data_IF_255187550412
#
_entry.id   IF_255187550412
#
_cell.length_a   1.000
_cell.length_b   1.000
_cell.length_c   1.000
_cell.angle_alpha   90.00
_cell.angle_beta   90.00
_cell.angle_gamma   90.00
#
_symmetry.space_group_name_H-M   'P 1'
#
loop_
_entity.id
_entity.type
_entity.pdbx_description
1 polymer ?
#
# COMPACT_ATOMS: atom_id res chain seq x y z
N UNK A 1 18.53 0.39 27.24
CA UNK A 1 18.20 0.61 25.67
C UNK A 1 19.66 0.80 25.20
N UNK A 2 20.03 -0.55 24.46
CA UNK A 2 20.90 -0.13 23.90
C UNK A 2 21.03 0.06 22.72
N UNK A 3 22.72 1.36 22.52
CA UNK A 3 22.34 2.13 21.15
C UNK A 3 22.60 1.42 19.90
N UNK A 4 21.63 0.68 19.49
CA UNK A 4 21.52 0.50 17.83
C UNK A 4 22.44 1.61 16.77
N UNK A 5 22.57 2.90 17.12
CA UNK A 5 23.07 4.15 16.62
C UNK A 5 24.54 3.89 16.62
N UNK A 6 25.40 2.68 17.30
CA UNK A 6 26.61 2.71 16.66
C UNK A 6 27.12 1.68 16.08
N UNK A 7 26.31 0.92 15.49
CA UNK A 7 26.41 -0.70 14.89
C UNK A 7 26.15 -0.23 13.24
N UNK A 8 25.13 0.71 13.27
CA UNK A 8 24.48 1.05 11.88
C UNK A 8 25.35 2.12 10.67
N UNK A 9 26.21 2.96 10.85
CA UNK A 9 26.52 3.81 9.93
C UNK A 9 26.87 3.19 8.73
N UNK A 10 27.52 1.78 8.86
CA UNK A 10 27.89 1.71 7.17
C UNK A 10 27.31 0.21 6.86
N UNK A 11 26.89 -0.58 7.53
CA UNK A 11 26.56 -1.96 7.53
C UNK A 11 25.13 -1.88 6.64
N UNK A 12 24.53 -1.54 7.91
CA UNK A 12 22.99 -0.91 7.71
C UNK A 12 22.47 -0.04 7.15
N UNK A 13 23.22 0.67 6.21
CA UNK A 13 22.79 1.33 4.72
C UNK A 13 22.60 0.46 3.60
N UNK A 14 23.33 -0.88 3.72
CA UNK A 14 23.37 -1.59 2.43
C UNK A 14 22.39 -2.82 3.02
N UNK A 15 21.78 -3.25 4.29
CA UNK A 15 20.48 -3.85 4.32
C UNK A 15 19.91 -3.05 3.91
N UNK A 16 19.09 -1.85 4.08
CA UNK A 16 17.95 -1.07 3.99
C UNK A 16 18.17 -1.08 2.20
N UNK A 17 19.33 -0.56 1.60
CA UNK A 17 18.88 -0.41 0.27
C UNK A 17 18.74 -1.75 -0.57
N UNK A 18 19.16 -2.78 -0.03
CA UNK A 18 18.65 -4.32 -0.40
C UNK A 18 16.97 -4.64 -0.24
N UNK A 19 16.69 -4.04 1.20
CA UNK A 19 15.35 -4.38 1.60
C UNK A 19 14.44 -3.37 0.81
N UNK A 20 15.35 -2.37 1.00
CA UNK A 20 14.13 -1.29 -0.28
C UNK A 20 13.75 -1.47 -1.81
N UNK A 21 15.29 -2.66 -2.46
CA UNK A 21 15.45 -3.50 -3.42
C UNK A 21 14.35 -4.58 -3.72
N UNK A 22 14.37 -5.71 -2.53
CA UNK A 22 13.29 -6.34 -2.82
C UNK A 22 11.78 -5.79 -2.39
N UNK A 23 11.31 -5.02 -2.06
CA UNK A 23 10.13 -4.78 -1.50
C UNK A 23 10.15 -3.64 -3.45
N UNK A 24 10.88 -3.43 -3.68
CA UNK A 24 10.74 -2.30 -4.96
C UNK A 24 10.10 -3.46 -6.03
N UNK A 25 11.37 -5.26 -6.15
CA UNK A 25 10.64 -6.17 -7.11
C UNK A 25 9.50 -6.37 -6.53
N UNK A 26 8.75 -6.63 -5.40
CA UNK A 26 7.56 -6.73 -5.05
C UNK A 26 6.52 -6.11 -5.42
N UNK A 27 6.50 -4.75 -5.77
CA UNK A 27 5.76 -3.57 -6.35
C UNK A 27 5.61 -3.65 -7.72
N UNK A 28 6.90 -3.76 -8.70
CA UNK A 28 6.88 -3.64 -9.77
C UNK A 28 6.63 -4.96 -10.47
N UNK A 29 7.15 -5.95 -9.89
CA UNK A 29 6.35 -7.20 -11.29
C UNK A 29 5.40 -7.33 -11.12
N UNK A 30 4.36 -7.16 -10.35
CA UNK A 30 2.92 -8.05 -10.37
C UNK A 30 2.03 -6.57 -11.81
N UNK A 31 2.79 -5.25 -11.15
CA UNK A 31 2.61 -4.18 -11.93
C UNK A 31 2.95 -4.17 -13.30
N UNK A 32 3.79 -5.00 -14.20
CA UNK A 32 4.52 -4.75 -15.07
C UNK A 32 3.57 -6.07 -15.36
N UNK A 33 3.17 -7.17 -14.78
CA UNK A 33 2.10 -7.82 -15.52
C UNK A 33 1.16 -7.61 -15.67
N UNK A 34 0.31 -7.12 -14.89
CA UNK A 34 -1.37 -6.13 -15.42
C UNK A 34 -1.16 -5.52 -16.32
N UNK A 35 -0.06 -4.59 -16.24
CA UNK A 35 0.17 -3.71 -17.75
C UNK A 35 0.09 -4.05 -19.17
N UNK A 36 1.31 -5.87 -18.81
CA UNK A 36 0.89 -6.59 -20.22
C UNK A 36 -0.40 -6.95 -20.29
N UNK A 37 -1.39 -7.30 -19.05
CA UNK A 37 -2.48 -8.04 -19.45
C UNK A 37 -3.44 -6.79 -20.04
N UNK A 38 -3.30 -5.47 -19.68
CA UNK A 38 -4.45 -4.75 -20.12
C UNK A 38 -4.26 -4.18 -21.82
N UNK A 39 -2.85 -4.27 -22.42
CA UNK A 39 -2.28 -4.04 -23.77
C UNK A 39 -2.96 -5.14 -24.82
N UNK A 40 -3.72 -4.59 -25.39
CA UNK A 40 -4.19 -3.87 -26.15
C UNK A 40 -5.57 -3.19 -25.48
N UNK A 41 -5.71 -1.83 -24.98
CA UNK A 41 -6.61 -0.86 -24.44
C UNK A 41 -8.41 -1.06 -25.54
N UNK A 42 -8.95 -1.48 -24.69
CA UNK A 42 -10.09 -1.62 -25.26
C UNK A 42 -11.35 -1.72 -24.36
N UNK A 43 -11.46 0.05 -24.42
CA UNK A 43 -12.36 0.64 -23.44
C UNK A 43 -14.46 0.36 -23.69
N UNK A 44 -14.44 0.09 -25.04
CA UNK A 44 -15.87 -0.43 -25.67
C UNK A 44 -16.30 -1.75 -25.22
N UNK A 45 -15.11 -2.78 -24.82
CA UNK A 45 -15.03 -4.45 -24.79
C UNK A 45 -15.35 -4.40 -23.14
N UNK A 46 -16.81 -5.40 -23.11
CA UNK A 46 -16.83 -5.29 -21.73
C UNK A 46 -16.06 -6.42 -20.74
N UNK A 47 -15.86 -7.59 -21.83
CA UNK A 47 -14.83 -8.62 -21.95
C UNK A 47 -13.67 -8.12 -21.16
N UNK A 48 -13.22 -7.37 -22.19
CA UNK A 48 -11.21 -6.91 -21.55
C UNK A 48 -11.96 -6.27 -20.27
N UNK A 49 -12.63 -4.85 -20.12
CA UNK A 49 -13.05 -4.19 -18.84
C UNK A 49 -12.78 -5.46 -17.16
N UNK A 50 -13.64 -6.27 -17.63
CA UNK A 50 -14.29 -7.61 -16.73
C UNK A 50 -12.78 -7.98 -16.56
N UNK A 51 -12.18 -8.56 -17.41
CA UNK A 51 -10.63 -9.23 -17.41
C UNK A 51 -9.67 -8.61 -16.87
N UNK A 52 -9.33 -7.32 -17.07
CA UNK A 52 -8.85 -6.33 -16.28
C UNK A 52 -8.29 -6.11 -15.27
N UNK A 53 -9.57 -5.60 -14.14
CA UNK A 53 -10.41 -5.75 -13.07
C UNK A 53 -9.89 -7.05 -12.23
N UNK A 54 -10.05 -8.51 -13.13
CA UNK A 54 -9.75 -9.67 -12.70
C UNK A 54 -8.63 -10.12 -12.23
N UNK A 55 -7.45 -9.72 -13.31
CA UNK A 55 -6.00 -8.96 -13.51
C UNK A 55 -5.56 -8.86 -11.82
N UNK A 56 -6.21 -7.34 -11.63
CA UNK A 56 -5.44 -6.79 -10.72
C UNK A 56 -6.12 -7.17 -9.54
N UNK A 57 -7.33 -7.61 -8.91
CA UNK A 57 -7.69 -7.84 -8.33
C UNK A 57 -6.44 -8.90 -6.86
N UNK A 58 -5.61 -9.51 -7.56
CA UNK A 58 -4.83 -10.15 -6.48
C UNK A 58 -3.64 -9.05 -6.47
N UNK A 59 -3.34 -8.63 -7.58
CA UNK A 59 -1.75 -7.84 -7.44
C UNK A 59 -2.20 -6.69 -5.90
N UNK A 60 -3.63 -5.97 -6.20
CA UNK A 60 -3.83 -5.10 -4.49
C UNK A 60 -3.03 -5.39 -3.37
N UNK A 61 -3.04 -6.46 -3.03
CA UNK A 61 -2.78 -7.92 -1.50
C UNK A 61 -1.14 -7.52 -1.59
N UNK A 62 -0.76 -7.78 -2.90
CA UNK A 62 0.88 -7.97 -3.01
C UNK A 62 1.75 -6.13 -2.99
N UNK A 63 0.74 -5.70 -3.01
CA UNK A 63 1.18 -4.24 -3.03
C UNK A 63 0.90 -3.38 -2.05
N UNK A 64 -0.58 -3.77 -1.14
CA UNK A 64 -0.41 -3.29 0.05
C UNK A 64 0.37 -3.91 1.13
N UNK A 65 0.66 -5.23 1.24
CA UNK A 65 2.10 -5.52 1.71
C UNK A 65 3.14 -5.68 1.56
N UNK A 66 4.10 -5.34 0.41
CA UNK A 66 4.83 -4.26 0.15
C UNK A 66 5.33 -3.21 0.14
N UNK A 67 4.32 -2.52 0.23
CA UNK A 67 4.10 -0.61 0.79
C UNK A 67 4.00 -0.84 2.24
N UNK A 68 3.46 -1.82 2.90
CA UNK A 68 3.04 -2.06 4.48
C UNK A 68 4.91 -2.43 5.42
N UNK A 69 5.05 -3.36 4.25
CA UNK A 69 6.59 -3.76 4.73
C UNK A 69 7.87 -2.31 4.41
N UNK A 70 7.89 -1.62 3.75
CA UNK A 70 8.43 -0.54 3.11
C UNK A 70 8.57 0.87 4.48
N UNK A 71 6.95 1.26 4.97
CA UNK A 71 7.08 1.94 5.93
C UNK A 71 7.73 1.30 7.28
N UNK A 72 6.86 0.47 7.59
CA UNK A 72 7.73 -0.15 8.67
C UNK A 72 9.26 0.15 8.86
N UNK A 73 9.84 -0.54 7.55
CA UNK A 73 11.17 -0.23 7.89
C UNK A 73 11.78 1.46 7.71
N UNK A 74 10.81 1.90 7.19
CA UNK A 74 10.93 3.60 7.06
C UNK A 74 10.43 4.24 8.29
N UNK A 75 9.88 3.59 8.98
CA UNK A 75 9.73 3.70 10.47
C UNK A 75 10.93 3.47 11.52
N UNK A 76 11.07 2.79 11.17
CA UNK A 76 12.82 2.05 11.72
C UNK A 76 13.85 2.92 11.55
N UNK A 77 13.80 3.07 10.43
CA UNK A 77 14.87 4.16 10.31
C UNK A 77 14.94 5.50 10.15
N UNK A 78 13.72 6.10 10.41
CA UNK A 78 13.48 7.43 10.30
C UNK A 78 13.52 8.35 8.90
N UNK A 79 13.48 7.08 7.93
CA UNK A 79 13.06 7.89 6.74
C UNK A 79 11.68 8.57 6.30
N UNK A 80 11.29 9.63 6.84
CA UNK A 80 10.32 10.84 6.47
C UNK A 80 10.03 11.02 5.38
N UNK A 81 10.86 11.08 4.27
CA UNK A 81 11.03 11.49 2.71
C UNK A 81 10.04 10.32 2.03
N UNK A 82 10.67 8.70 2.69
CA UNK A 82 10.27 7.20 2.04
C UNK A 82 8.79 7.16 2.53
N UNK A 83 8.46 7.44 3.64
CA UNK A 83 7.28 7.47 4.43
C UNK A 83 5.84 8.64 3.90
N UNK A 84 6.35 9.43 3.30
CA UNK A 84 5.66 10.61 2.56
C UNK A 84 5.41 9.76 1.59
N UNK A 85 5.94 9.75 0.47
CA UNK A 85 5.93 8.92 -0.98
C UNK A 85 4.96 7.56 -0.72
N UNK A 86 4.98 6.73 0.20
CA UNK A 86 4.88 5.50 0.36
C UNK A 86 3.29 5.88 0.70
N UNK A 87 3.17 6.84 1.23
CA UNK A 87 1.71 7.68 1.68
C UNK A 87 1.03 8.02 0.46
N UNK A 88 1.42 8.47 -0.34
CA UNK A 88 0.62 9.75 -1.50
C UNK A 88 0.59 8.04 -2.18
N UNK A 89 1.48 7.58 -2.07
CA UNK A 89 1.64 6.13 -3.55
C UNK A 89 0.23 5.25 -3.10
N UNK A 90 -0.09 4.51 -1.76
CA UNK A 90 -1.08 3.82 -1.33
C UNK A 90 -2.02 4.95 -1.18
N UNK A 91 -2.48 6.16 -0.93
CA UNK A 91 -3.31 6.56 -1.07
C UNK A 91 -4.21 6.94 -2.55
N UNK A 92 -3.33 7.00 -3.63
CA UNK A 92 -3.17 6.91 -5.23
C UNK A 92 -4.00 5.61 -5.43
N UNK A 93 -3.48 4.73 -5.39
CA UNK A 93 -3.75 2.79 -5.48
C UNK A 93 -5.37 3.17 -5.18
N UNK A 94 -5.17 3.07 -3.49
CA UNK A 94 -6.50 2.88 -3.05
C UNK A 94 -7.83 3.53 -3.70
N UNK A 95 -7.72 5.37 -4.10
CA UNK A 95 -8.87 5.79 -4.42
C UNK A 95 -8.76 5.12 -6.16
N UNK A 96 -7.68 4.75 -6.79
CA UNK A 96 -7.43 4.23 -8.13
C UNK A 96 -8.24 2.67 -8.21
N UNK A 97 -7.99 1.90 -7.04
CA UNK A 97 -8.76 0.63 -7.02
C UNK A 97 -10.52 0.86 -6.60
N UNK A 98 -10.60 2.03 -5.84
CA UNK A 98 -12.43 2.00 -5.54
C UNK A 98 -12.93 2.26 -6.78
N UNK A 99 -12.19 3.40 -7.66
CA UNK A 99 -12.86 3.80 -8.88
C UNK A 99 -12.88 2.33 -9.60
N UNK A 100 -11.95 1.45 -9.50
CA UNK A 100 -12.04 0.36 -10.54
C UNK A 100 -13.35 -0.55 -9.98
N UNK A 101 -13.18 -0.84 -8.93
CA UNK A 101 -14.14 -1.54 -7.93
C UNK A 101 -15.70 -1.11 -8.36
N UNK A 102 -16.12 0.21 -8.73
CA UNK A 102 -17.24 0.63 -8.77
C UNK A 102 -17.30 0.29 -10.00
N UNK A 103 -16.63 0.28 -11.48
CA UNK A 103 -16.74 -0.18 -12.67
C UNK A 103 -17.16 -1.07 -12.55
N UNK A 104 -16.73 -2.11 -12.02
CA UNK A 104 -16.60 -3.76 -12.26
C UNK A 104 -18.39 -4.38 -11.56
N UNK A 105 -18.60 -3.05 -10.49
CA UNK A 105 -19.87 -3.71 -10.36
C UNK A 105 -20.70 -3.34 -11.25
N UNK A 106 -20.55 -2.47 -12.13
CA UNK A 106 -21.29 -2.24 -13.30
C UNK A 106 -21.39 -3.14 -14.67
N UNK A 107 -20.05 -3.41 -14.69
CA UNK A 107 -19.71 -4.87 -15.39
C UNK A 107 -20.29 -6.15 -15.32
N UNK A 108 -20.65 -6.60 -13.70
CA UNK A 108 -20.94 -8.02 -13.65
C UNK A 108 -22.60 -7.52 -13.74
N UNK A 109 -23.16 -6.56 -13.72
CA UNK A 109 -24.79 -6.51 -13.74
C UNK A 109 -24.75 -6.39 -15.63
N UNK A 110 -24.11 -6.20 -16.21
CA UNK A 110 -23.92 -6.22 -17.27
C UNK A 110 -23.75 -7.91 -18.37
N UNK A 111 -22.56 -8.08 -17.32
CA UNK A 111 -22.01 -9.66 -17.68
C UNK A 111 -23.27 -10.66 -17.36
N UNK A 112 -23.85 -10.29 -16.74
CA UNK A 112 -24.70 -11.64 -15.70
C UNK A 112 -25.81 -12.16 -16.90
N UNK A 113 -26.63 -11.37 -17.83
CA UNK A 113 -27.51 -12.10 -18.87
C UNK A 113 -26.42 -12.82 -20.21
N UNK A 114 -25.34 -12.69 -20.38
CA UNK A 114 -24.09 -12.95 -21.21
C UNK A 114 -23.98 -14.64 -20.82
N UNK A 115 -23.91 -14.95 -19.47
CA UNK A 115 -23.40 -16.37 -19.07
C UNK A 115 -24.12 -17.25 -19.15
N UNK A 116 -23.94 -18.88 -19.89
CA UNK A 116 -24.21 -19.79 -20.38
C UNK A 116 -24.45 -20.49 -18.78
N UNK A 117 -25.85 -20.78 -18.29
CA UNK A 117 -25.99 -21.54 -17.24
C UNK A 117 -25.55 -22.35 -16.19
N UNK A 118 -24.91 -23.61 -17.23
CA UNK A 118 -23.64 -24.31 -16.65
C UNK A 118 -22.57 -23.62 -16.31
N UNK A 119 -22.45 -22.19 -16.52
CA UNK A 119 -21.21 -21.62 -16.11
C UNK A 119 -21.35 -20.17 -14.58
N UNK A 120 -22.09 -20.18 -14.53
CA UNK A 120 -23.07 -18.81 -13.31
C UNK A 120 -22.64 -19.44 -11.91
N UNK A 121 -22.07 -20.42 -11.72
CA UNK A 121 -21.29 -20.31 -9.84
C UNK A 121 -20.03 -20.36 -10.23
N UNK A 122 -19.08 -20.82 -10.76
CA UNK A 122 -17.75 -20.33 -11.10
C UNK A 122 -17.79 -18.76 -10.79
N UNK A 123 -18.68 -18.10 -12.08
CA UNK A 123 -18.51 -17.04 -12.64
C UNK A 123 -18.94 -15.90 -11.54
N UNK A 124 -19.56 -16.28 -10.86
CA UNK A 124 -20.34 -16.20 -8.78
C UNK A 124 -19.30 -16.05 -7.70
N UNK A 125 -18.60 -17.26 -7.93
CA UNK A 125 -17.19 -17.20 -6.76
C UNK A 125 -16.14 -16.15 -7.49
N UNK A 126 -15.94 -16.13 -8.71
CA UNK A 126 -14.65 -15.39 -9.17
C UNK A 126 -14.99 -14.05 -8.80
N UNK A 127 -15.76 -13.61 -8.91
CA UNK A 127 -16.07 -12.35 -9.08
C UNK A 127 -16.24 -11.56 -7.07
N UNK A 128 -17.36 -12.70 -6.42
CA UNK A 128 -16.76 -12.59 -5.09
C UNK A 128 -15.78 -12.58 -4.76
N UNK A 129 -14.70 -13.01 -5.37
CA UNK A 129 -13.26 -13.20 -4.72
C UNK A 129 -12.64 -11.94 -5.53
N UNK A 130 -13.10 -11.28 -6.70
CA UNK A 130 -12.11 -10.59 -7.17
C UNK A 130 -12.33 -8.93 -6.18
N UNK A 131 -14.44 -8.95 -5.88
CA UNK A 131 -15.06 -7.78 -4.70
C UNK A 131 -14.08 -8.19 -3.63
N UNK A 132 -14.00 -9.20 -2.79
CA UNK A 132 -13.54 -9.23 -1.62
C UNK A 132 -11.96 -8.73 -1.43
N UNK A 133 -11.35 -9.14 -2.43
CA UNK A 133 -9.62 -8.77 -2.59
C UNK A 133 -9.78 -7.66 -2.93
N UNK A 134 -10.63 -6.82 -4.01
CA UNK A 134 -10.42 -5.06 -4.13
C UNK A 134 -10.75 -4.55 -2.89
N UNK A 135 -11.67 -4.88 -2.06
CA UNK A 135 -12.62 -4.42 -0.58
C UNK A 135 -11.12 -4.23 0.06
N UNK A 136 -10.94 -5.19 0.44
CA UNK A 136 -9.64 -5.11 1.65
C UNK A 136 -8.54 -4.83 1.45
N UNK A 137 -7.77 -4.90 0.19
CA UNK A 137 -6.41 -4.23 -0.45
C UNK A 137 -6.69 -2.71 -0.32
N UNK A 138 -8.42 -2.25 -1.05
CA UNK A 138 -8.10 -0.71 -0.99
C UNK A 138 -8.23 -0.24 0.28
N UNK A 139 -8.83 -1.00 1.25
CA UNK A 139 -9.20 -0.17 2.61
C UNK A 139 -8.07 -0.56 3.62
N UNK A 140 -6.96 -1.75 3.43
CA UNK A 140 -5.58 -1.68 3.89
C UNK A 140 -4.74 -0.44 3.05
N UNK A 141 -4.61 -0.33 1.55
CA UNK A 141 -3.62 0.82 1.47
C UNK A 141 -4.57 2.34 1.72
N UNK A 142 -5.74 2.53 1.78
CA UNK A 142 -6.06 3.67 2.31
C UNK A 142 -5.54 3.83 3.77
N UNK A 143 -6.06 3.19 5.07
CA UNK A 143 -5.44 2.78 6.18
C UNK A 143 -4.03 3.17 6.31
N UNK A 144 -3.22 2.27 5.54
CA UNK A 144 -1.86 2.47 5.21
C UNK A 144 -1.53 4.18 4.94
N UNK A 145 -2.09 4.68 3.89
CA UNK A 145 -1.33 5.83 3.49
C UNK A 145 -1.64 6.71 4.61
N UNK A 146 -3.37 6.70 5.09
CA UNK A 146 -3.19 7.77 6.39
C UNK A 146 -2.49 7.85 7.61
N UNK A 147 -2.36 5.97 7.99
CA UNK A 147 -1.30 6.39 8.97
C UNK A 147 -0.15 6.92 8.77
N UNK A 148 0.81 6.48 7.27
CA UNK A 148 2.07 6.69 6.92
C UNK A 148 1.91 8.80 6.94
N UNK A 149 0.85 9.15 6.89
CA UNK A 149 0.78 10.68 6.13
C UNK A 149 0.88 10.93 7.85
N UNK A 150 0.39 10.75 8.81
CA UNK A 150 0.05 11.61 10.49
C UNK A 150 1.05 11.38 10.49
N UNK A 151 2.13 9.95 10.45
CA UNK A 151 3.77 9.89 11.08
C UNK A 151 4.39 10.87 10.26
N UNK A 152 4.32 10.94 9.48
CA UNK A 152 4.67 12.44 8.70
C UNK A 152 4.91 13.72 8.89
N UNK A 153 3.85 14.16 9.72
CA UNK A 153 3.64 15.40 10.32
C UNK A 153 3.37 15.47 11.94
N UNK A 154 3.75 14.15 12.62
CA UNK A 154 4.31 14.22 13.98
C UNK A 154 6.00 14.21 13.96
N UNK A 155 5.89 15.48 14.79
CA UNK A 155 6.82 16.47 15.02
C UNK A 155 8.05 15.00 16.14
N UNK A 156 8.47 14.04 15.50
CA UNK A 156 9.66 13.28 16.71
C UNK A 156 9.64 14.31 17.52
N UNK A 157 9.48 13.87 19.06
CA UNK A 157 9.82 14.69 19.77
C UNK A 157 11.38 14.93 19.78
N UNK A 158 11.85 15.82 19.62
CA UNK A 158 13.76 15.90 20.01
C UNK A 158 13.62 15.23 21.29
N UNK A 159 14.79 14.45 21.03
CA UNK A 159 14.84 13.81 22.60
C UNK A 159 15.55 14.79 23.52
N UNK A 160 16.56 15.64 23.07
CA UNK A 160 17.56 17.10 23.39
C UNK A 160 16.44 17.62 24.31
N UNK A 161 15.51 17.88 23.30
CA UNK A 161 14.69 18.98 23.97
C UNK A 161 13.49 17.96 25.16
N UNK A 162 13.23 16.58 25.00
CA UNK A 162 12.40 16.05 26.13
C UNK A 162 13.74 15.91 27.50
N UNK A 163 14.70 16.00 27.48
CA UNK A 163 15.73 15.77 28.69
C UNK A 163 15.97 17.26 28.91
N UNK A 164 16.01 18.15 28.07
CA UNK A 164 16.03 19.98 28.46
C UNK A 164 14.65 20.31 28.97
N UNK A 165 13.94 20.13 28.92
CA UNK A 165 12.43 20.16 29.23
C UNK A 165 12.18 19.91 30.63
N UNK A 166 12.64 18.24 31.07
CA UNK A 166 12.94 17.46 32.12
C UNK A 166 13.70 18.10 33.08
N UNK A 167 14.86 18.86 32.86
CA UNK A 167 16.11 19.09 33.23
C UNK A 167 15.43 20.54 34.22
N UNK A 168 14.98 21.70 32.99
CA UNK A 168 14.45 22.95 33.74
C UNK A 168 13.21 22.61 34.48
N UNK A 169 12.68 21.63 34.04
CA UNK A 169 11.02 21.27 35.50
C UNK A 169 11.62 20.85 36.91
N UNK A 170 12.79 20.21 36.71
CA UNK A 170 13.43 19.91 37.98
C UNK A 170 14.01 21.46 38.68
N UNK A 171 14.65 22.15 37.76
CA UNK A 171 15.18 23.16 38.39
C UNK A 171 13.80 24.28 39.31
N UNK A 172 12.88 24.17 38.61
CA UNK A 172 12.00 25.34 39.13
C UNK A 172 11.11 24.19 39.63
N UNK A 173 11.09 23.26 40.11
CA UNK A 173 10.65 22.73 41.87
C UNK A 173 11.55 23.13 42.75
N UNK A 174 13.05 23.66 43.08
CA UNK A 174 14.24 23.87 43.54
C UNK A 174 13.97 25.26 44.24
N UNK A 175 13.13 26.05 43.23
CA UNK A 175 13.18 27.65 43.43
C UNK A 175 12.02 27.72 44.39
#
# INVERSE_FOLDING_TARGET
>A
MITIEKLSEGRGRLLAAGFYGVCGVFLLSPSLDVMGAIVPIRFDNIQWRFGMVISLAPTIMVQAVALGATAVFAVLWGHKNVLRAISILAITLAALYAIMALMFAIDILQLRGAIPDGRRDPFYVMVGKCLTQSLVGGTSLAVLGMGAWRLTRTKVADPKKEVERAARAVLTKKA
#
